data_IF_898206938208
#
_entry.id   IF_898206938208
#
_cell.length_a   1.000
_cell.length_b   1.000
_cell.length_c   1.000
_cell.angle_alpha   90.00
_cell.angle_beta   90.00
_cell.angle_gamma   90.00
#
_symmetry.space_group_name_H-M   'P 1'
#
loop_
_entity.id
_entity.type
_entity.pdbx_description
1 polymer ?
#
# COMPACT_ATOMS: atom_id res chain seq x y z
N UNK A 1 14.50 -9.32 31.98
CA UNK A 1 14.08 -7.71 30.70
C UNK A 1 13.29 -7.21 31.43
N UNK A 2 13.98 -5.61 31.81
CA UNK A 2 13.56 -4.40 32.49
C UNK A 2 12.62 -3.45 31.97
N UNK A 3 11.63 -3.56 32.29
CA UNK A 3 10.33 -2.61 31.83
C UNK A 3 11.03 -1.05 31.80
N UNK A 4 11.49 -0.71 30.88
CA UNK A 4 11.34 1.06 30.40
C UNK A 4 10.21 1.59 31.12
N UNK A 5 10.04 2.48 32.51
CA UNK A 5 9.15 3.42 32.94
C UNK A 5 9.31 4.96 32.56
N UNK A 6 8.41 5.18 31.40
CA UNK A 6 8.39 6.10 30.94
C UNK A 6 7.88 7.36 31.75
N UNK A 7 8.52 8.01 33.00
CA UNK A 7 8.56 8.90 33.92
C UNK A 7 8.58 10.27 33.67
N UNK A 8 7.99 10.59 32.35
CA UNK A 8 7.47 11.72 31.85
C UNK A 8 6.26 12.90 32.10
N UNK A 9 6.34 13.91 32.68
CA UNK A 9 4.78 14.59 32.52
C UNK A 9 5.20 15.59 31.90
N UNK A 10 4.30 15.69 30.76
CA UNK A 10 4.03 16.34 29.72
C UNK A 10 3.46 17.99 29.64
N UNK A 11 3.60 18.69 29.75
CA UNK A 11 3.05 19.87 30.27
C UNK A 11 2.73 21.21 29.43
N UNK A 12 2.47 20.45 27.65
CA UNK A 12 2.28 21.36 26.54
C UNK A 12 0.90 21.00 26.04
N UNK A 13 -0.32 21.77 25.48
CA UNK A 13 -1.14 21.49 24.70
C UNK A 13 -1.19 19.97 24.07
N UNK A 14 -2.24 19.60 24.22
CA UNK A 14 -2.24 18.02 22.70
C UNK A 14 -3.40 18.60 22.01
N UNK A 15 -3.09 18.98 20.48
CA UNK A 15 -4.51 19.05 19.63
C UNK A 15 -4.63 17.42 19.03
N UNK A 16 -5.72 17.51 19.30
CA UNK A 16 -6.26 16.16 18.64
C UNK A 16 -7.31 16.21 17.34
N UNK A 17 -7.13 16.35 16.12
CA UNK A 17 -7.14 16.62 14.75
C UNK A 17 -8.01 14.91 14.42
N UNK A 18 -8.98 14.99 13.63
CA UNK A 18 -10.11 13.81 12.95
C UNK A 18 -9.70 13.91 11.33
N UNK A 19 -9.04 13.12 10.58
CA UNK A 19 -8.88 13.17 9.70
C UNK A 19 -9.75 12.05 8.85
N UNK A 20 -9.96 12.35 7.39
CA UNK A 20 -10.84 11.23 6.71
C UNK A 20 -9.51 10.36 5.91
N UNK A 21 -9.54 9.24 5.28
CA UNK A 21 -8.53 8.31 4.15
C UNK A 21 -9.74 7.39 3.26
N UNK A 22 -9.85 8.06 2.18
CA UNK A 22 -10.57 7.53 1.47
C UNK A 22 -10.19 6.05 0.81
N UNK A 23 -10.54 5.26 0.70
CA UNK A 23 -9.66 3.75 0.12
C UNK A 23 -10.63 3.01 -0.89
N UNK A 24 -9.77 2.66 -2.24
CA UNK A 24 -9.91 1.49 -3.44
C UNK A 24 -9.46 0.81 -2.59
N UNK A 25 -10.34 -0.69 -3.28
CA UNK A 25 -9.14 -1.78 -3.57
C UNK A 25 -9.59 -2.40 -4.64
N UNK A 26 -8.74 -3.39 -5.21
CA UNK A 26 -8.80 -3.92 -6.52
C UNK A 26 -7.76 -5.18 -6.53
N UNK A 27 -8.51 -5.97 -6.71
CA UNK A 27 -7.53 -7.54 -6.33
C UNK A 27 -7.38 -7.46 -5.11
N UNK A 28 -5.76 -7.65 -5.24
CA UNK A 28 -4.43 -7.68 -4.07
C UNK A 28 -4.09 -6.55 -4.03
N UNK A 29 -4.48 -4.96 -4.47
CA UNK A 29 -3.92 -4.13 -4.06
C UNK A 29 -4.94 -3.07 -3.36
N UNK A 30 -4.62 -2.07 -2.56
CA UNK A 30 -5.43 -1.27 -1.92
C UNK A 30 -4.65 0.37 -1.90
N UNK A 31 -5.61 1.08 -2.41
CA UNK A 31 -5.43 2.49 -2.72
C UNK A 31 -5.91 3.44 -1.37
N UNK A 32 -4.80 3.89 -0.89
CA UNK A 32 -5.59 4.79 0.16
C UNK A 32 -4.89 6.51 0.26
N UNK A 33 -5.99 6.99 -0.03
CA UNK A 33 -5.69 9.01 0.42
C UNK A 33 -6.04 9.25 1.34
N UNK A 34 -5.40 9.66 2.14
CA UNK A 34 -5.36 10.76 3.37
C UNK A 34 -5.80 12.06 3.07
N UNK A 35 -6.92 12.94 3.41
CA UNK A 35 -6.86 14.35 2.68
C UNK A 35 -6.13 15.32 3.33
N UNK A 36 -5.03 14.86 4.53
CA UNK A 36 -4.01 15.57 5.22
C UNK A 36 -2.59 15.40 3.90
N UNK A 37 -2.70 15.10 2.83
CA UNK A 37 -1.41 14.00 2.14
C UNK A 37 -1.43 14.56 0.51
N UNK A 38 -0.72 14.85 -0.39
CA UNK A 38 -1.47 15.15 -1.98
C UNK A 38 -0.41 13.77 -2.76
N UNK A 39 -1.13 12.66 -2.07
CA UNK A 39 -0.38 11.06 -2.58
C UNK A 39 -1.44 10.08 -2.41
N UNK A 40 -1.43 8.74 -3.31
CA UNK A 40 -1.88 7.93 -2.66
C UNK A 40 -1.13 6.61 -2.42
N UNK A 41 -1.24 6.42 -1.39
CA UNK A 41 -0.05 5.46 -0.67
C UNK A 41 -0.98 3.73 -1.65
N UNK A 42 0.04 2.95 -2.12
CA UNK A 42 -0.70 1.39 -2.83
C UNK A 42 0.09 0.66 -2.08
N UNK A 43 -0.83 -0.16 -1.70
CA UNK A 43 -0.46 -1.65 -0.53
C UNK A 43 -0.25 -3.16 -1.39
N UNK A 44 -0.21 -3.50 -0.89
CA UNK A 44 -0.61 -4.97 -1.40
C UNK A 44 -0.84 -6.20 0.04
N UNK A 45 -2.10 -6.57 -0.05
CA UNK A 45 -2.32 -7.34 0.71
C UNK A 45 -1.45 -8.80 0.86
N UNK A 46 -1.37 -9.42 2.20
CA UNK A 46 0.13 -10.35 2.81
C UNK A 46 -0.68 -10.45 3.94
N UNK A 47 0.26 -11.37 4.36
CA UNK A 47 0.22 -12.39 5.97
C UNK A 47 0.82 -11.44 6.78
N UNK A 48 1.32 -10.25 6.72
CA UNK A 48 1.44 -9.96 7.97
C UNK A 48 0.83 -9.50 9.40
N UNK A 49 0.56 -8.45 10.27
CA UNK A 49 0.27 -8.63 11.35
C UNK A 49 -0.77 -7.45 11.02
N UNK A 50 -1.03 -6.72 9.73
CA UNK A 50 -1.58 -5.90 9.64
C UNK A 50 -2.23 -5.89 8.43
N UNK A 51 -2.21 -7.32 7.31
CA UNK A 51 -2.72 -7.73 6.63
C UNK A 51 -2.08 -7.09 4.66
N UNK A 52 -1.44 -6.26 4.98
CA UNK A 52 -1.44 -5.22 4.01
C UNK A 52 0.60 -4.64 4.18
N UNK A 53 1.08 -5.01 2.96
CA UNK A 53 2.60 -4.05 3.02
C UNK A 53 2.65 -3.09 1.99
N UNK A 54 3.15 -1.74 2.30
CA UNK A 54 3.26 -0.82 1.37
C UNK A 54 4.22 -0.89 0.10
N UNK A 55 3.69 -0.65 -1.08
CA UNK A 55 4.76 -1.21 -2.94
C UNK A 55 4.76 0.02 -3.32
N UNK A 56 4.45 0.83 -3.19
CA UNK A 56 4.53 2.25 -3.88
C UNK A 56 3.85 3.63 -3.27
N UNK A 57 4.21 5.03 -3.82
CA UNK A 57 3.35 6.17 -3.46
C UNK A 57 3.37 6.48 -4.77
N UNK A 58 2.06 7.04 -4.97
CA UNK A 58 1.67 8.20 -6.13
C UNK A 58 1.88 9.40 -5.80
N UNK A 59 3.20 10.14 -6.46
CA UNK A 59 2.51 11.79 -6.04
C UNK A 59 2.49 12.13 -7.40
N UNK A 60 2.33 13.25 -7.46
CA UNK A 60 2.01 14.57 -8.62
C UNK A 60 0.42 13.92 -9.33
N UNK A 61 -0.27 13.57 -8.61
CA UNK A 61 -1.29 13.58 -8.93
C UNK A 61 -2.46 14.88 -8.73
N UNK A 62 -3.29 15.12 -9.93
CA UNK A 62 -4.01 16.25 -10.05
C UNK A 62 -5.03 15.62 -8.66
N UNK A 63 -5.75 17.01 -8.14
CA UNK A 63 -6.95 16.94 -6.99
C UNK A 63 -7.96 15.66 -7.23
N UNK A 64 -8.02 14.74 -6.17
CA UNK A 64 -8.90 13.50 -6.37
C UNK A 64 -9.42 14.33 -5.30
N UNK A 65 -10.86 14.68 -6.11
CA UNK A 65 -11.90 14.85 -5.15
C UNK A 65 -13.23 14.48 -4.47
N UNK A 66 -12.94 13.01 -5.37
CA UNK A 66 -13.58 11.78 -4.15
C UNK A 66 -13.96 10.15 -4.76
N UNK A 67 -14.50 9.61 -4.79
CA UNK A 67 -14.03 8.53 -4.56
C UNK A 67 -13.74 7.41 -5.87
N UNK A 68 -14.82 8.03 -6.68
CA UNK A 68 -14.69 7.74 -8.49
C UNK A 68 -13.00 7.81 -9.10
N UNK A 69 -12.77 9.19 -8.70
CA UNK A 69 -11.72 10.08 -8.78
C UNK A 69 -10.14 8.89 -8.65
N UNK A 70 -10.54 8.60 -7.30
CA UNK A 70 -9.70 7.70 -6.51
C UNK A 70 -9.71 6.29 -7.80
N UNK A 71 -10.93 5.93 -7.41
CA UNK A 71 -11.07 4.72 -8.80
C UNK A 71 -10.50 4.38 -9.87
N UNK A 72 -10.62 5.25 -10.37
CA UNK A 72 -9.39 5.70 -11.57
C UNK A 72 -8.78 5.92 -12.16
N UNK A 73 -7.65 6.33 -11.17
CA UNK A 73 -6.15 6.23 -10.72
C UNK A 73 -5.78 4.63 -10.21
N UNK A 74 -6.54 4.35 -9.17
CA UNK A 74 -6.43 2.54 -8.89
C UNK A 74 -6.37 1.82 -9.79
N UNK A 75 -7.71 2.43 -10.89
CA UNK A 75 -7.68 0.88 -12.26
C UNK A 75 -6.39 1.12 -13.00
N UNK A 76 -6.19 2.43 -13.14
CA UNK A 76 -5.15 2.81 -14.50
C UNK A 76 -4.14 1.88 -13.76
N UNK A 77 -3.54 2.16 -12.68
CA UNK A 77 -2.51 1.90 -11.58
C UNK A 77 -2.38 0.21 -11.57
N UNK A 78 -3.70 -0.69 -11.55
CA UNK A 78 -3.54 -1.98 -11.83
C UNK A 78 -3.43 -2.45 -12.99
N UNK A 79 -3.99 -2.06 -13.94
CA UNK A 79 -3.83 -2.35 -15.20
C UNK A 79 -2.38 -1.81 -15.65
N UNK A 80 -1.50 -1.38 -15.57
CA UNK A 80 0.03 -0.80 -15.86
C UNK A 80 0.82 -1.56 -15.05
N UNK A 81 0.33 -2.11 -13.95
CA UNK A 81 1.81 -2.74 -12.99
C UNK A 81 0.97 -4.57 -13.01
N UNK A 82 -0.40 -5.36 -13.04
CA UNK A 82 -0.72 -5.99 -12.96
C UNK A 82 -0.88 -7.11 -14.66
N UNK A 83 0.10 -7.91 -14.58
CA UNK A 83 -0.46 -8.72 -15.52
C UNK A 83 -1.26 -9.88 -15.81
N UNK A 84 -2.24 -9.95 -16.80
CA UNK A 84 -3.06 -11.03 -16.88
C UNK A 84 -2.64 -12.13 -17.24
N UNK A 85 -2.41 -13.17 -16.95
CA UNK A 85 -1.49 -14.44 -16.96
C UNK A 85 -2.34 -15.35 -16.81
N UNK A 86 -1.67 -16.93 -17.89
CA UNK A 86 -2.51 -17.80 -18.10
C UNK A 86 -2.17 -19.00 -16.97
N UNK A 87 -2.55 -19.91 -16.21
CA UNK A 87 -2.26 -20.72 -15.47
C UNK A 87 -0.43 -21.27 -16.02
N UNK A 88 -0.36 -21.85 -17.46
CA UNK A 88 0.46 -21.83 -17.97
C UNK A 88 1.58 -20.77 -17.64
N UNK A 89 1.44 -19.88 -17.89
CA UNK A 89 2.19 -18.27 -17.80
C UNK A 89 2.71 -18.42 -16.21
N UNK A 90 1.82 -18.69 -15.57
CA UNK A 90 2.22 -18.97 -14.07
C UNK A 90 3.04 -19.76 -13.70
N UNK A 91 2.80 -20.91 -14.03
CA UNK A 91 3.95 -22.27 -13.53
C UNK A 91 5.26 -21.89 -14.23
N UNK A 92 5.04 -20.96 -15.45
CA UNK A 92 6.67 -20.71 -16.28
C UNK A 92 7.45 -19.34 -15.34
N UNK A 93 6.94 -18.71 -14.64
CA UNK A 93 7.38 -17.85 -14.33
C UNK A 93 7.78 -17.70 -12.90
N UNK A 94 7.13 -19.45 -11.90
CA UNK A 94 7.10 -19.67 -10.36
C UNK A 94 8.62 -20.14 -10.77
N UNK A 95 8.53 -20.66 -11.90
CA UNK A 95 9.87 -22.03 -12.26
C UNK A 95 11.18 -20.88 -12.38
N UNK A 96 10.85 -19.85 -12.89
CA UNK A 96 12.08 -19.18 -13.60
C UNK A 96 12.55 -18.46 -12.31
N UNK A 97 11.42 -17.87 -11.38
CA UNK A 97 12.46 -17.06 -9.84
C UNK A 97 12.85 -18.06 -8.80
N UNK A 98 12.40 -19.40 -8.91
CA UNK A 98 13.08 -20.55 -7.95
C UNK A 98 14.44 -20.47 -8.79
N UNK A 99 14.59 -20.67 -10.46
CA UNK A 99 16.27 -20.70 -11.04
C UNK A 99 16.41 -19.79 -10.88
N UNK A 100 16.18 -18.44 -10.31
CA UNK A 100 17.05 -17.01 -10.47
C UNK A 100 17.35 -17.10 -8.71
N UNK A 101 16.69 -17.45 -7.49
CA UNK A 101 17.20 -17.25 -6.81
C UNK A 101 18.09 -18.84 -6.08
N UNK A 102 18.75 -19.54 -6.99
CA UNK A 102 19.25 -20.68 -6.57
C UNK A 102 20.85 -20.22 -7.51
N UNK A 103 20.92 -19.24 -8.33
CA UNK A 103 21.91 -18.36 -9.09
C UNK A 103 22.95 -17.62 -8.12
N UNK A 104 22.03 -16.88 -7.39
CA UNK A 104 22.98 -15.79 -6.69
C UNK A 104 23.49 -15.89 -5.22
N UNK A 105 23.13 -17.21 -4.90
CA UNK A 105 24.01 -18.14 -3.78
C UNK A 105 25.43 -18.24 -3.85
#
# INVERSE_FOLDING_TARGET
MESLKINSIYNGDVKVKTSTIMVVEVGDLRFEMDERFPWINVFITDNTDLGYSLIDEIEEIEPIINHEDLAVVAMNYYFKNVSIVTEKQMKELASKDQATKEKGK
#
